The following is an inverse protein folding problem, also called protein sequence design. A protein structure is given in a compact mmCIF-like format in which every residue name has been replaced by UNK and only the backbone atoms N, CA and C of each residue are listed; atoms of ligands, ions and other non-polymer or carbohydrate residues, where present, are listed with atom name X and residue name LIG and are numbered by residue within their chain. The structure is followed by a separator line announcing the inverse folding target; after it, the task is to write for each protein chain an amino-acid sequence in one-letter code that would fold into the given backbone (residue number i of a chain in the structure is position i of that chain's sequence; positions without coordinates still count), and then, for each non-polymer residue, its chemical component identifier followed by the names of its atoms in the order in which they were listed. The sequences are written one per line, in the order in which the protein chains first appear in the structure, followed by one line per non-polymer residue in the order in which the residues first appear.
data_IF_897147824691
#
_entry.id   IF_897147824691
#
_cell.length_a   1.000
_cell.length_b   1.000
_cell.length_c   1.000
_cell.angle_alpha   90.00
_cell.angle_beta   90.00
_cell.angle_gamma   90.00
#
_symmetry.space_group_name_H-M   'P 1'
#
loop_
_entity.id
_entity.type
_entity.pdbx_description
1 polymer ?
#
# COMPACT_ATOMS: atom_id res chain seq x y z
N UNK A 1 -8.98 -12.79 -10.94
CA UNK A 1 -9.07 -12.36 -9.90
C UNK A 1 -8.37 -10.65 -9.40
N UNK A 2 -8.98 -9.91 -8.55
CA UNK A 2 -8.37 -8.62 -8.28
C UNK A 2 -7.18 -9.69 -7.29
N UNK A 3 -5.97 -8.91 -6.92
CA UNK A 3 -5.02 -9.02 -6.33
C UNK A 3 -4.88 -8.07 -4.93
N UNK A 4 -5.00 -8.85 -3.65
CA UNK A 4 -4.98 -8.27 -2.54
C UNK A 4 -4.12 -6.93 -1.86
N UNK A 5 -4.80 -5.98 -1.51
CA UNK A 5 -3.95 -4.94 -1.13
C UNK A 5 -4.52 -4.12 -0.15
N UNK A 6 -3.40 -3.60 1.01
CA UNK A 6 -3.91 -2.61 1.56
C UNK A 6 -3.37 -0.93 1.32
N UNK A 7 -3.80 -0.05 1.91
CA UNK A 7 -3.56 1.06 1.90
C UNK A 7 -2.62 1.94 2.90
N UNK A 8 -1.56 2.53 2.51
CA UNK A 8 -0.62 3.35 3.71
C UNK A 8 -0.91 4.42 3.42
N UNK A 9 -1.36 5.29 4.70
CA UNK A 9 -1.22 6.64 4.53
C UNK A 9 -0.73 7.45 5.38
N UNK A 10 -0.18 6.67 6.62
CA UNK A 10 0.82 7.34 7.44
C UNK A 10 -0.06 8.55 8.16
N UNK A 11 -0.81 8.04 9.02
CA UNK A 11 -1.78 9.01 9.58
C UNK A 11 -2.54 10.27 8.53
N UNK A 12 -2.40 10.22 7.58
CA UNK A 12 -2.91 11.14 6.93
C UNK A 12 -3.80 10.81 5.25
N UNK A 13 -4.72 9.80 5.99
CA UNK A 13 -5.72 9.54 5.66
C UNK A 13 -6.90 10.56 5.81
N UNK A 14 -6.86 11.52 4.77
CA UNK A 14 -8.11 12.26 4.55
C UNK A 14 -8.17 12.81 3.25
N UNK A 15 -9.06 13.83 2.49
CA UNK A 15 -9.16 13.87 1.26
C UNK A 15 -8.16 15.17 0.32
N UNK A 16 -7.46 15.66 1.44
CA UNK A 16 -6.68 16.64 0.72
C UNK A 16 -5.25 15.67 0.50
N UNK A 17 -5.05 15.13 1.27
CA UNK A 17 -3.44 14.27 1.52
C UNK A 17 -3.69 12.57 0.53
N UNK A 18 -4.52 12.28 0.85
CA UNK A 18 -5.10 10.72 0.51
C UNK A 18 -5.52 10.42 -0.87
N UNK A 19 -5.54 11.81 -2.00
CA UNK A 19 -6.33 11.47 -3.28
C UNK A 19 -6.38 10.01 -4.00
N UNK A 20 -5.32 9.26 -3.97
CA UNK A 20 -5.02 7.93 -4.42
C UNK A 20 -5.98 6.72 -3.35
N UNK A 21 -5.56 7.00 -2.17
CA UNK A 21 -6.64 5.69 -1.39
C UNK A 21 -8.21 6.26 -1.20
N UNK A 22 -8.08 7.23 -1.14
CA UNK A 22 -9.75 7.94 -1.53
C UNK A 22 -10.02 7.39 -2.96
N UNK A 23 -9.76 7.17 -4.02
CA UNK A 23 -10.05 6.74 -5.05
C UNK A 23 -9.64 5.19 -5.38
N UNK A 24 -9.22 4.47 -4.57
CA UNK A 24 -8.95 3.23 -4.34
C UNK A 24 -10.46 2.50 -3.81
N UNK A 25 -10.38 2.86 -2.37
CA UNK A 25 -11.60 2.57 -1.47
C UNK A 25 -12.87 3.37 -2.21
N UNK A 26 -12.89 3.96 -3.11
CA UNK A 26 -14.54 4.51 -3.87
C UNK A 26 -14.38 3.38 -5.20
N UNK A 27 -13.38 2.92 -5.66
CA UNK A 27 -13.41 1.45 -6.93
C UNK A 27 -11.66 1.55 -7.17
N UNK A 28 -12.05 0.58 -7.18
CA UNK A 28 -10.61 -0.54 -7.56
C UNK A 28 -10.76 -1.40 -8.59
N UNK A 29 -9.88 -1.26 -9.80
CA UNK A 29 -10.07 -2.22 -10.95
C UNK A 29 -9.39 -3.61 -10.72
N UNK A 30 -7.81 -3.65 -10.38
CA UNK A 30 -6.58 -4.55 -10.24
C UNK A 30 -6.58 -4.95 -8.80
N UNK A 31 -7.29 -4.21 -7.75
CA UNK A 31 -6.81 -4.71 -6.55
C UNK A 31 -8.12 -4.56 -6.08
N UNK A 32 -7.96 -5.24 -5.04
CA UNK A 32 -9.26 -5.95 -3.88
C UNK A 32 -8.67 -4.98 -2.33
N UNK A 33 -9.12 -4.04 -2.21
CA UNK A 33 -8.86 -3.35 -0.98
C UNK A 33 -9.14 -4.04 0.34
N UNK A 34 -8.48 -4.32 1.08
CA UNK A 34 -8.77 -5.14 2.43
C UNK A 34 -8.63 -4.12 3.86
N UNK A 35 -7.97 -3.41 3.96
CA UNK A 35 -7.88 -2.17 4.50
C UNK A 35 -7.01 -0.91 4.33
N UNK A 36 -6.97 -0.29 5.31
CA UNK A 36 -6.56 1.17 5.51
C UNK A 36 -5.47 1.37 6.59
N UNK A 37 -4.21 1.37 6.31
CA UNK A 37 -3.61 1.06 7.47
C UNK A 37 -3.23 2.78 8.31
N UNK A 38 -3.93 3.53 8.91
CA UNK A 38 -3.72 5.09 9.41
C UNK A 38 -3.93 5.02 11.11
N UNK A 39 -3.04 5.43 11.80
CA UNK A 39 -2.92 5.41 13.67
C UNK A 39 -3.98 6.35 13.64
N UNK A 40 -4.34 7.54 12.77
CA UNK A 40 -4.92 8.41 13.35
C UNK A 40 -6.83 8.52 13.07
N UNK A 41 -7.00 7.55 12.09
CA UNK A 41 -8.26 6.95 11.95
C UNK A 41 -8.75 6.13 12.45
N UNK A 42 -7.58 4.87 12.80
CA UNK A 42 -7.99 3.41 13.25
C UNK A 42 -9.42 3.06 13.93
N UNK A 43 -10.06 1.85 13.56
CA UNK A 43 -10.98 1.63 14.12
C UNK A 43 -12.38 2.25 13.08
N UNK A 44 -12.45 3.06 12.06
CA UNK A 44 -13.41 3.46 11.66
C UNK A 44 -13.16 2.64 10.12
N UNK A 45 -14.83 2.59 9.44
CA UNK A 45 -14.36 2.30 8.20
C UNK A 45 -14.12 3.35 7.27
N UNK A 46 -12.98 2.47 5.75
CA UNK A 46 -12.41 3.93 5.18
C UNK A 46 -14.03 4.63 4.49
N UNK A 47 -14.73 4.02 3.73
CA UNK A 47 -16.20 4.64 3.30
C UNK A 47 -16.60 5.82 4.39
N UNK A 48 -16.45 5.36 5.61
CA UNK A 48 -17.22 6.78 5.76
C UNK A 48 -16.51 7.83 6.27
N UNK A 49 -15.53 7.75 6.10
CA UNK A 49 -14.51 8.72 5.96
C UNK A 49 -14.19 9.42 4.64
N UNK A 50 -14.36 8.39 3.72
CA UNK A 50 -14.54 8.73 2.39
C UNK A 50 -15.53 9.62 1.66
N UNK A 51 -16.74 8.69 1.50
CA UNK A 51 -18.28 9.45 1.15
C UNK A 51 -19.27 9.58 2.58
N UNK A 52 -19.06 9.07 3.98
CA UNK A 52 -19.89 8.78 4.71
C UNK A 52 -20.50 7.99 4.39
N UNK A 53 -20.22 6.73 3.84
CA UNK A 53 -20.89 5.37 3.76
C UNK A 53 -19.98 4.23 4.02
N UNK A 54 -20.48 3.31 5.15
CA UNK A 54 -19.09 2.40 4.86
C UNK A 54 -19.26 0.93 3.98
N UNK A 55 -18.32 1.14 3.53
CA UNK A 55 -17.97 -0.33 2.39
C UNK A 55 -17.41 -1.39 3.14
N UNK A 56 -16.88 -1.61 3.77
CA UNK A 56 -16.73 -3.17 4.77
C UNK A 56 -15.00 -3.39 4.54
N UNK A 57 -14.11 -1.77 4.53
CA UNK A 57 -12.69 -1.63 4.45
C UNK A 57 -12.50 -1.09 5.78
N UNK A 58 -11.97 -1.74 6.66
CA UNK A 58 -11.40 -1.47 8.16
C UNK A 58 -10.31 -0.53 8.06
N UNK A 59 -10.21 0.52 8.95
CA UNK A 59 -9.02 1.20 9.25
C UNK A 59 -8.01 0.58 10.62
N UNK A 60 -6.95 0.09 10.43
CA UNK A 60 -6.06 -0.67 11.11
C UNK A 60 -5.15 0.58 11.30
N UNK A 61 -4.78 0.29 12.70
CA UNK A 61 -3.42 1.52 13.11
C UNK A 61 -2.28 0.82 13.10
N UNK A 62 -1.99 0.02 12.54
CA UNK A 62 -0.66 -0.71 12.13
C UNK A 62 -1.01 -1.89 11.67
N UNK A 63 0.00 -2.39 10.68
CA UNK A 63 0.27 -3.38 9.59
C UNK A 63 0.06 -4.90 10.40
N UNK A 64 0.79 -4.23 12.02
CA UNK A 64 0.45 -5.31 13.15
C UNK A 64 -1.15 -5.57 13.27
N UNK A 65 -1.72 -4.74 13.49
CA UNK A 65 -2.92 -5.26 13.54
C UNK A 65 -3.99 -5.90 12.51
N UNK A 66 -3.70 -5.31 11.32
CA UNK A 66 -4.15 -6.14 9.97
C UNK A 66 -3.94 -7.60 9.85
N UNK A 67 -2.47 -7.39 10.21
CA UNK A 67 -2.44 -9.00 10.38
C UNK A 67 -2.87 -10.12 10.76
N UNK A 68 -3.39 -9.32 13.15
CA UNK A 68 -3.56 -10.69 13.42
C UNK A 68 -5.45 -10.65 13.10
N UNK A 69 -5.70 -9.43 12.58
CA UNK A 69 -7.00 -9.57 12.42
C UNK A 69 -7.88 -10.28 11.20
N UNK A 70 -6.91 -10.78 10.23
CA UNK A 70 -6.38 -11.27 8.96
C UNK A 70 -6.42 -12.62 9.54
N UNK A 71 -5.13 -12.79 10.17
CA UNK A 71 -4.94 -14.77 11.09
C UNK A 71 -6.26 -14.83 11.97
N UNK A 72 -7.15 -14.19 12.11
CA UNK A 72 -8.18 -14.57 13.31
C UNK A 72 -8.89 -15.26 12.40
N UNK A 73 -9.67 -14.36 11.22
CA UNK A 73 -10.65 -14.21 9.86
C UNK A 73 -10.30 -15.66 9.01
N UNK A 74 -8.86 -16.23 8.83
CA UNK A 74 -8.53 -17.12 8.23
C UNK A 74 -7.93 -18.27 8.13
N UNK A 75 -7.83 -18.22 9.95
CA UNK A 75 -7.13 -19.25 10.84
C UNK A 75 -5.58 -20.02 10.04
N UNK A 76 -4.68 -18.83 9.84
CA UNK A 76 -3.48 -18.92 9.26
C UNK A 76 -2.49 -17.95 10.03
N UNK A 77 -1.50 -18.37 9.85
CA UNK A 77 -0.43 -17.62 11.11
C UNK A 77 -0.47 -16.14 10.13
N UNK A 78 -0.19 -15.08 11.59
CA UNK A 78 0.06 -13.67 11.11
C UNK A 78 1.14 -13.48 10.33
N UNK A 79 2.15 -14.36 9.89
CA UNK A 79 3.88 -13.74 9.60
C UNK A 79 3.05 -14.33 7.75
N UNK A 80 2.24 -15.68 7.59
CA UNK A 80 1.68 -16.34 6.29
C UNK A 80 0.50 -15.36 5.98
N UNK A 81 -0.10 -13.95 6.74
CA UNK A 81 -1.12 -13.54 6.32
C UNK A 81 -0.51 -12.17 5.34
N UNK A 82 0.77 -11.89 5.56
CA UNK A 82 1.22 -10.45 4.50
C UNK A 82 1.57 -10.99 3.27
N UNK A 83 2.10 -12.41 2.82
CA UNK A 83 2.56 -12.93 2.09
C UNK A 83 2.26 -12.20 0.78
N UNK A 84 2.91 -11.97 -0.16
CA UNK A 84 2.04 -11.65 -1.47
C UNK A 84 1.15 -10.41 -1.51
N UNK A 85 0.08 -10.01 -0.55
CA UNK A 85 -0.33 -8.42 -0.41
C UNK A 85 0.21 -7.40 -0.90
N UNK A 86 -0.39 -6.71 -1.60
CA UNK A 86 0.14 -5.54 -2.03
C UNK A 86 0.17 -4.51 -1.03
N UNK A 87 1.21 -3.31 -0.64
CA UNK A 87 1.01 -1.97 0.09
C UNK A 87 1.13 -1.31 -1.01
N UNK A 88 -0.20 -0.54 -0.97
CA UNK A 88 0.04 0.37 -2.26
C UNK A 88 0.11 2.01 -1.07
N UNK A 89 0.79 2.87 -1.41
CA UNK A 89 1.61 4.27 -1.01
C UNK A 89 -0.27 5.32 -1.39
N UNK A 90 -0.81 5.37 -0.38
CA UNK A 90 -1.97 5.88 -0.07
C UNK A 90 -2.00 7.72 -0.36
N UNK A 91 -1.12 8.05 0.06
CA UNK A 91 -0.94 9.16 -0.03
C UNK A 91 -0.06 10.02 -1.12
N UNK A 92 -0.04 11.55 -1.46
CA UNK A 92 0.48 12.48 -1.84
C UNK A 92 1.41 13.53 -1.06
N UNK A 93 2.85 13.33 -1.29
CA UNK A 93 4.01 13.87 -0.47
C UNK A 93 4.18 15.54 -1.16
N UNK A 94 4.54 16.12 -0.29
CA UNK A 94 4.58 17.66 -1.33
C UNK A 94 6.49 17.03 -1.46
N UNK A 95 6.20 17.70 -3.03
CA UNK A 95 7.99 16.96 -3.99
C UNK A 95 7.49 15.70 -4.32
N UNK A 96 6.43 15.06 -3.81
CA UNK A 96 6.74 13.51 -4.13
C UNK A 96 7.89 12.57 -3.12
N UNK A 97 8.58 13.07 -2.27
CA UNK A 97 9.48 12.55 -1.15
C UNK A 97 8.54 11.91 -0.56
N UNK A 98 9.66 10.72 0.09
CA UNK A 98 9.20 9.17 0.94
C UNK A 98 9.20 10.06 2.36
N UNK A 99 8.40 10.39 3.37
CA UNK A 99 8.65 11.06 4.46
C UNK A 99 9.11 9.77 5.86
N UNK A 100 9.80 10.07 6.73
CA UNK A 100 9.87 9.23 7.29
C UNK A 100 9.31 8.24 8.20
N UNK A 101 8.07 7.99 8.53
CA UNK A 101 7.16 7.53 9.15
C UNK A 101 6.45 6.60 7.84
N UNK A 102 6.24 7.03 6.80
CA UNK A 102 6.25 6.57 5.44
C UNK A 102 7.21 5.19 5.47
N UNK A 103 8.65 5.77 4.93
CA UNK A 103 9.75 4.84 5.42
C UNK A 103 9.71 3.89 6.38
N UNK A 104 9.57 3.85 7.25
CA UNK A 104 8.93 3.01 8.33
C UNK A 104 8.21 2.18 8.07
N UNK A 105 6.65 2.45 7.62
CA UNK A 105 5.94 1.57 7.44
C UNK A 105 6.08 0.32 5.92
N UNK A 106 6.88 1.22 5.13
CA UNK A 106 7.03 0.59 3.80
C UNK A 106 7.94 -0.79 4.01
N UNK A 107 9.11 -0.40 5.45
CA UNK A 107 10.31 -1.68 5.46
C UNK A 107 9.03 -2.57 6.26
N UNK A 108 8.37 -2.39 7.38
CA UNK A 108 7.42 -3.15 8.17
C UNK A 108 6.65 -4.03 7.17
N UNK A 109 5.83 -3.51 5.58
CA UNK A 109 5.38 -3.90 5.16
C UNK A 109 6.38 -5.19 4.54
N UNK A 110 7.48 -4.75 3.78
CA UNK A 110 8.72 -5.07 3.41
C UNK A 110 8.84 -6.54 3.89
N UNK A 111 9.60 -6.24 5.31
CA UNK A 111 9.71 -7.28 6.65
C UNK A 111 8.31 -8.47 6.83
N UNK A 112 7.33 -8.39 6.34
CA UNK A 112 6.12 -9.07 5.90
C UNK A 112 5.66 -9.79 4.66
N UNK A 113 6.65 -9.50 4.02
CA UNK A 113 6.25 -10.49 2.36
C UNK A 113 5.49 -9.42 1.59
N UNK A 114 5.14 -8.40 1.75
CA UNK A 114 4.09 -7.77 1.13
C UNK A 114 4.46 -7.16 0.03
N UNK A 115 4.29 -6.60 -1.11
CA UNK A 115 4.80 -6.22 -2.18
C UNK A 115 4.41 -4.57 -2.43
N UNK A 116 5.61 -3.33 -2.62
CA UNK A 116 4.88 -2.34 -2.46
C UNK A 116 4.90 -1.77 -3.68
N UNK A 117 3.66 -1.20 -4.06
CA UNK A 117 3.28 0.03 -5.43
C UNK A 117 3.77 1.31 -5.16
N UNK A 118 4.52 2.00 -5.02
CA UNK A 118 4.91 3.17 -5.51
C UNK A 118 4.55 4.52 -6.39
N UNK A 119 3.38 5.00 -6.31
CA UNK A 119 3.22 6.27 -7.19
C UNK A 119 3.54 7.53 -6.60
N UNK A 120 4.74 7.75 -6.15
CA UNK A 120 5.24 9.28 -6.04
C UNK A 120 6.74 9.43 -6.64
N UNK A 121 7.12 10.83 -6.75
CA UNK A 121 8.16 11.39 -7.82
C UNK A 121 9.44 10.14 -7.35
N UNK A 122 9.88 10.27 -5.67
CA UNK A 122 10.85 9.56 -5.61
C UNK A 122 10.71 7.87 -5.64
N UNK A 123 11.51 7.37 -5.91
CA UNK A 123 11.40 5.93 -6.37
C UNK A 123 12.08 4.61 -5.46
N UNK A 124 11.78 4.11 -4.79
CA UNK A 124 12.02 2.88 -3.72
C UNK A 124 13.54 2.00 -4.32
N UNK A 125 13.37 2.21 -5.51
CA UNK A 125 14.56 1.76 -6.10
C UNK A 125 15.83 1.95 -5.73
N UNK A 126 15.59 3.62 -5.66
CA UNK A 126 16.68 4.32 -5.04
C UNK A 126 17.27 4.60 -3.44
N UNK A 127 16.31 3.76 -2.55
CA UNK A 127 16.70 3.38 -1.15
C UNK A 127 17.75 1.87 -1.12
N UNK A 128 18.63 1.80 -0.89
CA UNK A 128 19.32 0.64 -1.08
C UNK A 128 18.68 -0.03 0.92
N UNK A 129 18.36 0.10 1.84
CA UNK A 129 17.63 -0.17 2.42
C UNK A 129 16.50 -0.77 2.30
N UNK A 130 15.70 -0.20 1.58
CA UNK A 130 14.12 -0.96 0.90
C UNK A 130 14.48 -1.68 0.03
N UNK A 131 15.44 -1.74 -0.77
CA UNK A 131 15.65 -2.95 -1.84
C UNK A 131 16.39 -3.63 -1.32
N UNK A 132 17.07 -3.86 -0.48
CA UNK A 132 17.84 -4.77 0.19
C UNK A 132 16.92 -5.77 1.00
N UNK A 133 15.50 -5.14 1.90
CA UNK A 133 14.62 -6.03 2.55
C UNK A 133 13.58 -6.39 1.90
N UNK A 134 13.53 -5.99 0.52
CA UNK A 134 12.33 -6.48 -0.40
C UNK A 134 12.85 -8.20 -0.83
N UNK A 135 14.36 -7.34 -1.35
CA UNK A 135 15.00 -8.87 -1.39
C UNK A 135 15.18 -9.93 -0.46
N UNK A 136 15.28 -9.71 0.58
CA UNK A 136 15.43 -10.75 1.92
C UNK A 136 14.33 -11.27 1.70
N UNK A 137 12.93 -10.62 1.84
CA UNK A 137 11.23 -11.12 1.95
C UNK A 137 10.90 -11.30 0.22
N UNK A 138 11.26 -11.65 -0.57
CA UNK A 138 10.63 -12.46 -1.85
C UNK A 138 9.56 -11.20 -2.05
N UNK A 139 9.72 -9.77 -1.48
CA UNK A 139 8.81 -9.18 -2.05
C UNK A 139 9.52 -7.88 -3.31
N UNK A 140 8.27 -7.55 -4.09
CA UNK A 140 8.08 -7.18 -5.18
C UNK A 140 7.74 -5.62 -4.56
N UNK A 141 9.04 -4.17 -5.81
CA UNK A 141 8.55 -2.95 -5.45
C UNK A 141 8.77 -2.70 -6.84
N UNK A 142 6.74 -1.99 -6.95
CA UNK A 142 6.64 -1.16 -8.49
C UNK A 142 6.76 0.14 -8.27
N UNK A 143 7.70 1.02 -8.72
CA UNK A 143 7.37 2.27 -8.88
C UNK A 143 6.59 2.55 -10.25
N UNK A 144 5.51 3.22 -10.39
CA UNK A 144 4.35 2.72 -11.34
C UNK A 144 4.64 4.58 -12.10
N UNK A 145 5.50 5.21 -11.85
CA UNK A 145 5.88 6.51 -12.60
C UNK A 145 6.99 6.27 -12.83
N UNK A 146 7.95 5.15 -12.67
CA UNK A 146 9.58 5.16 -13.24
C UNK A 146 9.12 4.70 -14.75
N UNK A 147 10.01 5.58 -15.83
CA UNK A 147 9.80 5.61 -17.05
C UNK A 147 9.90 4.03 -17.18
N UNK A 148 9.14 2.76 -18.20
CA UNK A 148 9.78 2.25 -18.42
C UNK A 148 11.45 1.88 -19.72
N UNK A 149 12.08 0.83 -19.37
CA UNK A 149 13.27 1.19 -20.46
C UNK A 149 12.72 1.18 -21.81
N UNK A 150 13.73 1.69 -22.78
CA UNK A 150 13.38 1.59 -24.25
C UNK A 150 13.05 0.31 -24.79
N UNK A 151 13.64 -0.72 -24.40
CA UNK A 151 13.11 -1.95 -24.41
C UNK A 151 12.03 -3.12 -24.44
N UNK A 152 11.68 -2.06 -23.01
CA UNK A 152 10.09 -2.83 -22.86
C UNK A 152 8.89 -2.03 -23.18
N UNK A 153 9.74 -1.39 -23.92
CA UNK A 153 8.15 -0.15 -24.73
C UNK A 153 7.86 -1.11 -26.43
N UNK A 154 6.91 -1.64 -26.27
CA UNK A 154 6.04 -2.11 -27.18
C UNK A 154 5.65 -1.05 -28.24
N UNK A 155 7.22 -1.43 -29.82
CA UNK A 155 7.01 0.22 -30.76
C UNK A 155 5.61 -0.27 -30.96
N UNK A 156 5.01 0.61 -31.00
CA UNK A 156 3.31 1.22 -31.99
C UNK A 156 3.59 0.80 -33.04
N UNK A 157 2.70 -0.41 -33.30
CA UNK A 157 3.27 -1.04 -35.12
C UNK A 157 2.31 -0.54 -36.53
N UNK A 158 0.96 0.55 -36.13
CA UNK A 158 0.26 1.06 -36.70
C UNK A 158 -0.94 0.61 -36.89
#
# INVERSE_FOLDING_TARGET
MKEAAILLTSGKFNSRNAKTAFGLVRKSEHYDILAVIDQNTAGKDAGELVDGKAVDIPVHASIKDFLRSQSSKHNITPEECGIGVYAIIGIATEGGFIPGDLRLELLEALSCGMHIVNGLHHYLSDDAEIVQTAKQNHAELLDIRKPKSARDNAFWTG
#
